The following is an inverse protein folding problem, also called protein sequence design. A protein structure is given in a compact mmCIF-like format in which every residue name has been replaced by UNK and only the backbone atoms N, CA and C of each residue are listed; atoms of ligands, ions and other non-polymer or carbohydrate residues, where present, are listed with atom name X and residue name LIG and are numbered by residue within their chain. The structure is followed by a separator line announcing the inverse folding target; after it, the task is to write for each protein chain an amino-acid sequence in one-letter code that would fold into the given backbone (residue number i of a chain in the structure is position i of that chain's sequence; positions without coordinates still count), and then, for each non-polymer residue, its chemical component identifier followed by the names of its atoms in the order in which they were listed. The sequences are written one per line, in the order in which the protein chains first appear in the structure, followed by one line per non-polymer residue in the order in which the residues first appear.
data_IF_232261593439
#
_entry.id   IF_232261593439
#
_cell.length_a   1.000
_cell.length_b   1.000
_cell.length_c   1.000
_cell.angle_alpha   90.00
_cell.angle_beta   90.00
_cell.angle_gamma   90.00
#
_symmetry.space_group_name_H-M   'P 1'
#
loop_
_entity.id
_entity.type
_entity.pdbx_description
1 polymer ?
#
# COMPACT_ATOMS: atom_id res chain seq x y z
N UNK A 1 -2.92 -42.86 0.13
CA UNK A 1 -1.44 -42.59 0.43
C UNK A 1 -1.17 -40.69 0.46
N UNK A 2 -2.37 -39.66 1.10
CA UNK A 2 -2.30 -38.79 0.87
C UNK A 2 -1.12 -37.99 1.83
N UNK A 3 -0.01 -37.32 1.32
CA UNK A 3 0.90 -36.93 1.48
C UNK A 3 0.44 -35.36 2.53
N UNK A 4 0.02 -35.35 3.62
CA UNK A 4 0.10 -34.13 4.52
C UNK A 4 1.55 -32.84 3.68
N UNK A 5 1.08 -32.37 2.88
CA UNK A 5 2.01 -31.44 2.22
C UNK A 5 1.52 -30.19 3.15
N UNK A 6 0.91 -29.69 4.01
CA UNK A 6 -0.26 -28.84 4.49
C UNK A 6 0.73 -28.03 5.69
N UNK A 7 1.29 -28.35 6.49
CA UNK A 7 1.93 -27.86 7.71
C UNK A 7 3.28 -26.81 7.37
N UNK A 8 3.39 -26.43 6.51
CA UNK A 8 4.92 -25.83 6.23
C UNK A 8 4.58 -24.25 5.44
N UNK A 9 3.15 -24.60 5.43
CA UNK A 9 2.87 -23.34 4.68
C UNK A 9 2.50 -22.27 5.40
N UNK A 10 1.58 -22.39 6.75
CA UNK A 10 0.89 -21.41 7.62
C UNK A 10 2.22 -20.80 8.80
N UNK A 11 3.74 -21.00 8.70
CA UNK A 11 4.92 -20.54 9.33
C UNK A 11 5.41 -18.98 8.60
N UNK A 12 5.11 -19.20 7.54
CA UNK A 12 5.28 -17.35 6.57
C UNK A 12 4.33 -15.89 7.21
N UNK A 13 4.70 -15.12 7.46
CA UNK A 13 4.07 -13.84 7.06
C UNK A 13 3.19 -13.93 6.32
N UNK A 14 2.55 -13.49 6.13
CA UNK A 14 1.14 -13.36 5.01
C UNK A 14 2.26 -12.16 4.00
N UNK A 15 2.85 -12.58 2.53
CA UNK A 15 3.02 -12.18 1.23
C UNK A 15 1.89 -10.45 2.20
N UNK A 16 0.36 -10.34 2.02
CA UNK A 16 -0.40 -9.32 1.75
C UNK A 16 -0.38 -8.29 3.01
N UNK A 17 0.41 -8.92 4.08
CA UNK A 17 0.97 -8.18 5.51
C UNK A 17 2.00 -7.13 5.07
N UNK A 18 2.60 -7.67 4.60
CA UNK A 18 4.20 -6.92 4.27
C UNK A 18 3.91 -5.81 3.28
N UNK A 19 2.34 -6.32 2.19
CA UNK A 19 2.62 -5.43 1.09
C UNK A 19 2.17 -4.42 1.78
N UNK A 20 0.93 -4.31 2.27
CA UNK A 20 0.18 -3.28 3.24
C UNK A 20 0.78 -2.14 4.44
N UNK A 21 1.96 -3.21 4.89
CA UNK A 21 2.94 -2.21 5.48
C UNK A 21 3.65 -1.27 4.80
N UNK A 22 4.29 -1.83 3.42
CA UNK A 22 4.92 -0.98 2.68
C UNK A 22 4.25 0.32 2.11
N UNK A 23 2.76 -0.38 1.89
CA UNK A 23 2.26 0.69 1.15
C UNK A 23 1.82 1.42 2.40
N UNK A 24 1.48 1.45 3.30
CA UNK A 24 1.30 2.44 4.24
C UNK A 24 2.39 3.48 4.45
N UNK A 25 3.50 3.15 4.98
CA UNK A 25 4.64 3.97 5.25
C UNK A 25 5.29 4.54 3.46
N UNK A 26 4.75 4.29 2.68
CA UNK A 26 4.76 4.72 1.44
C UNK A 26 4.14 6.05 1.46
N UNK A 27 2.64 5.71 1.85
CA UNK A 27 1.56 6.89 1.47
C UNK A 27 1.59 7.66 2.52
N UNK A 28 2.45 7.01 3.92
CA UNK A 28 2.13 8.26 4.83
C UNK A 28 3.46 9.06 4.47
N UNK A 29 4.54 8.86 4.15
CA UNK A 29 5.28 9.61 3.71
C UNK A 29 5.06 10.76 2.72
N UNK A 30 4.59 10.28 1.19
CA UNK A 30 3.66 11.28 0.28
C UNK A 30 2.79 11.76 1.30
N UNK A 31 1.67 11.64 1.79
CA UNK A 31 0.77 12.21 2.37
C UNK A 31 1.32 13.13 3.38
N UNK A 32 2.30 13.42 3.85
CA UNK A 32 2.76 13.98 5.12
C UNK A 32 3.25 15.47 4.27
N UNK A 33 3.73 15.16 3.18
CA UNK A 33 4.16 16.48 2.19
C UNK A 33 3.27 17.08 1.76
N UNK A 34 1.81 16.49 0.86
CA UNK A 34 0.62 17.13 0.95
C UNK A 34 0.03 17.72 2.04
N UNK A 35 0.05 17.30 3.12
CA UNK A 35 -0.56 17.82 4.58
C UNK A 35 -0.10 19.05 5.23
N UNK A 36 1.25 19.74 4.03
CA UNK A 36 1.82 20.62 4.65
C UNK A 36 3.18 20.91 5.90
N UNK A 37 3.14 19.42 6.33
CA UNK A 37 4.16 19.55 7.67
C UNK A 37 5.59 19.17 6.91
N UNK A 38 5.81 19.66 5.99
CA UNK A 38 6.87 19.33 5.53
C UNK A 38 7.24 20.70 4.50
N UNK A 39 8.03 21.81 4.02
CA UNK A 39 7.52 22.80 3.24
C UNK A 39 7.92 22.68 1.37
N UNK A 40 9.80 21.65 1.74
CA UNK A 40 10.69 21.17 0.84
C UNK A 40 10.76 19.18 0.76
N UNK A 41 9.96 18.96 -0.33
CA UNK A 41 10.41 17.44 -0.66
C UNK A 41 12.11 17.30 -0.83
N UNK A 42 12.84 17.50 -0.23
CA UNK A 42 14.16 16.95 0.21
C UNK A 42 14.72 15.91 -1.31
N UNK A 43 15.63 15.88 -1.79
CA UNK A 43 15.59 14.48 -2.29
C UNK A 43 15.97 13.36 -2.14
N UNK A 44 16.53 13.22 -0.67
CA UNK A 44 16.46 12.47 0.41
C UNK A 44 15.26 11.26 0.41
N UNK A 45 14.09 12.53 0.18
CA UNK A 45 13.00 12.06 0.67
C UNK A 45 12.54 11.05 -0.72
N UNK A 46 12.73 11.77 -1.79
CA UNK A 46 12.36 10.95 -3.27
C UNK A 46 13.18 9.41 -2.88
N UNK A 47 14.22 9.25 -2.33
CA UNK A 47 15.33 7.79 -2.19
C UNK A 47 14.75 7.40 -1.33
N UNK A 48 14.15 7.39 -0.73
CA UNK A 48 13.30 6.56 -0.05
C UNK A 48 11.69 5.83 -0.51
N UNK A 49 11.31 6.50 -1.57
CA UNK A 49 10.30 6.31 -2.18
C UNK A 49 10.66 4.69 -2.90
N UNK A 50 11.70 5.22 -3.90
CA UNK A 50 12.07 4.39 -4.82
C UNK A 50 12.41 2.52 -4.05
N UNK A 51 13.06 2.25 -3.35
CA UNK A 51 12.87 1.21 -2.58
C UNK A 51 11.71 0.40 -2.21
N UNK A 52 10.75 1.40 -1.56
CA UNK A 52 9.26 0.85 -1.41
C UNK A 52 8.64 0.32 -2.68
N UNK A 53 8.67 1.02 -3.70
CA UNK A 53 7.90 1.07 -4.71
C UNK A 53 8.53 -0.56 -5.30
N UNK A 54 9.84 -0.91 -5.51
CA UNK A 54 10.58 -2.00 -5.72
C UNK A 54 9.53 -3.07 -5.43
N UNK A 55 9.96 -2.72 -3.51
CA UNK A 55 9.17 -3.73 -3.24
C UNK A 55 7.79 -4.34 -2.90
N UNK A 56 6.94 -3.20 -3.01
CA UNK A 56 5.61 -3.11 -3.89
C UNK A 56 5.34 -3.90 -4.84
N UNK A 57 6.52 -3.99 -6.16
CA UNK A 57 6.21 -4.41 -6.97
C UNK A 57 6.74 -5.80 -6.93
N UNK A 58 7.38 -6.08 -6.46
CA UNK A 58 8.04 -8.03 -6.25
C UNK A 58 7.32 -8.39 -4.90
N UNK A 59 6.14 -7.55 -4.15
CA UNK A 59 4.86 -7.94 -3.33
C UNK A 59 3.60 -8.14 -4.07
N UNK A 60 3.29 -7.64 -5.38
CA UNK A 60 2.61 -7.54 -6.21
C UNK A 60 2.76 -8.80 -7.15
N UNK A 61 3.68 -9.50 -7.82
CA UNK A 61 4.19 -9.97 -8.63
C UNK A 61 4.15 -11.47 -7.87
N UNK A 62 4.54 -11.19 -6.32
CA UNK A 62 4.06 -12.56 -5.32
C UNK A 62 3.00 -13.17 -5.10
N UNK A 63 2.08 -11.47 -4.98
CA UNK A 63 0.45 -11.93 -4.74
C UNK A 63 -0.23 -12.63 -5.93
N UNK A 64 0.08 -11.99 -7.11
CA UNK A 64 -0.52 -12.62 -8.49
C UNK A 64 0.09 -14.37 -8.66
N UNK A 65 1.02 -14.75 -8.27
CA UNK A 65 1.73 -16.06 -8.12
C UNK A 65 1.06 -17.11 -7.09
N UNK A 66 0.26 -16.40 -6.03
CA UNK A 66 -0.47 -16.59 -4.89
C UNK A 66 -2.24 -16.62 -5.16
N UNK A 67 -2.64 -16.42 -6.50
CA UNK A 67 -3.74 -16.40 -6.85
C UNK A 67 -4.62 -15.06 -5.59
N UNK A 68 -3.89 -14.67 -5.16
CA UNK A 68 -4.59 -13.16 -4.41
C UNK A 68 -4.67 -12.14 -5.14
N UNK A 69 -5.94 -11.85 -6.40
CA UNK A 69 -5.93 -11.21 -7.72
C UNK A 69 -5.54 -9.49 -7.03
N UNK A 70 -6.77 -9.04 -5.93
CA UNK A 70 -7.15 -7.53 -5.39
C UNK A 70 -5.67 -7.16 -4.90
N UNK A 71 -5.01 -7.92 -4.11
CA UNK A 71 -3.21 -7.62 -3.80
C UNK A 71 -2.49 -7.33 -4.73
N UNK A 72 -2.39 -8.46 -6.13
CA UNK A 72 -1.67 -8.09 -6.50
C UNK A 72 -1.67 -6.57 -7.31
N UNK A 73 -3.24 -6.33 -7.69
CA UNK A 73 -3.49 -5.21 -8.51
C UNK A 73 -2.92 -3.88 -7.33
N UNK A 74 -3.36 -3.80 -6.42
CA UNK A 74 -3.24 -3.28 -5.55
C UNK A 74 -1.58 -2.93 -5.10
N UNK A 75 -0.63 -3.84 -5.03
CA UNK A 75 0.91 -3.39 -4.55
C UNK A 75 0.97 -3.69 -6.04
N UNK A 76 1.31 -3.91 -7.22
CA UNK A 76 1.43 -3.63 -8.36
C UNK A 76 1.30 -2.14 -9.01
N UNK A 77 -0.18 -1.81 -8.74
CA UNK A 77 -0.12 -0.56 -9.64
C UNK A 77 0.36 0.79 -8.21
N UNK A 78 0.42 0.02 -7.39
CA UNK A 78 0.70 0.93 -5.79
C UNK A 78 2.70 1.04 -6.41
N UNK A 79 2.90 0.34 -6.63
CA UNK A 79 4.80 -0.12 -7.11
C UNK A 79 5.16 0.91 -8.32
N UNK A 80 3.74 0.92 -9.17
CA UNK A 80 4.27 1.92 -10.72
C UNK A 80 3.89 2.93 -10.40
N UNK A 81 2.98 3.43 -9.60
CA UNK A 81 2.25 5.02 -9.08
C UNK A 81 3.55 5.29 -8.71
N UNK A 82 4.14 4.93 -7.53
CA UNK A 82 5.57 5.27 -6.79
C UNK A 82 6.71 5.63 -7.21
N UNK A 83 7.70 4.37 -8.33
CA UNK A 83 7.94 4.27 -9.41
C UNK A 83 7.72 5.63 -10.08
N UNK A 84 6.86 5.87 -10.73
CA UNK A 84 6.64 6.83 -11.40
C UNK A 84 6.83 8.18 -11.24
N UNK A 85 5.90 8.55 -9.80
CA UNK A 85 5.56 9.51 -9.07
C UNK A 85 8.20 10.00 -8.44
N UNK A 86 8.28 9.08 -8.68
CA UNK A 86 10.30 9.23 -7.92
C UNK A 86 10.83 9.12 -9.36
N UNK A 87 10.31 9.27 -10.64
CA UNK A 87 10.66 9.61 -12.30
C UNK A 87 10.83 10.81 -12.25
N UNK A 88 9.16 11.35 -12.19
CA UNK A 88 8.90 12.46 -12.19
C UNK A 88 9.32 13.71 -11.16
N UNK A 89 9.72 13.82 -9.93
CA UNK A 89 10.05 13.95 -8.70
C UNK A 89 11.96 14.24 -9.36
N UNK A 90 12.61 13.39 -9.77
CA UNK A 90 14.62 13.27 -10.21
C UNK A 90 14.05 14.58 -11.26
N UNK A 91 13.17 14.47 -12.29
CA UNK A 91 13.18 14.93 -13.75
C UNK A 91 13.11 16.53 -13.10
N UNK A 92 12.30 16.68 -12.16
CA UNK A 92 11.40 17.80 -12.26
C UNK A 92 12.66 18.58 -10.98
N UNK A 93 13.67 17.96 -10.61
CA UNK A 93 14.76 18.25 -9.79
C UNK A 93 16.10 18.82 -10.84
N UNK A 94 15.42 18.53 -12.05
CA UNK A 94 16.89 19.06 -13.56
C UNK A 94 17.01 20.45 -13.78
N UNK A 95 17.53 21.00 -14.35
CA UNK A 95 17.61 22.50 -14.92
C UNK A 95 16.03 22.44 -15.51
N UNK A 96 14.84 23.39 -14.86
CA UNK A 96 13.57 23.45 -15.04
C UNK A 96 13.64 23.72 -16.42
N UNK A 97 13.18 22.75 -17.11
CA UNK A 97 12.04 22.95 -18.33
C UNK A 97 10.06 22.97 -17.59
N UNK A 98 9.98 24.34 -18.04
CA UNK A 98 8.61 24.77 -17.10
C UNK A 98 8.32 23.55 -18.04
N UNK A 99 7.10 22.73 -17.23
CA UNK A 99 6.37 21.41 -17.89
C UNK A 99 5.02 22.46 -17.43
N UNK A 100 3.88 22.26 -18.41
CA UNK A 100 2.67 23.35 -17.39
C UNK A 100 1.88 22.27 -16.41
N UNK A 101 1.69 22.90 -15.14
CA UNK A 101 1.23 22.39 -13.86
C UNK A 101 0.01 20.95 -14.47
N UNK A 102 -0.75 21.58 -15.21
CA UNK A 102 -1.87 20.53 -15.76
C UNK A 102 -1.42 19.50 -16.47
N UNK A 103 -0.59 19.20 -16.90
CA UNK A 103 0.00 17.83 -17.31
C UNK A 103 0.22 16.93 -16.01
N UNK A 104 0.52 17.14 -14.72
CA UNK A 104 0.66 16.35 -13.59
C UNK A 104 -0.49 16.29 -13.24
N UNK A 105 -1.46 17.39 -12.77
CA UNK A 105 -3.39 17.12 -12.70
C UNK A 105 -3.47 15.88 -13.32
N UNK A 106 -3.42 15.60 -14.59
CA UNK A 106 -3.56 14.35 -15.43
C UNK A 106 -2.94 12.98 -15.02
N UNK A 107 -1.89 13.35 -14.72
CA UNK A 107 -1.54 11.78 -14.24
C UNK A 107 -1.82 11.19 -12.67
N UNK A 108 -2.18 12.26 -11.90
CA UNK A 108 -2.82 12.18 -10.41
C UNK A 108 -3.96 11.62 -10.76
N UNK A 109 -5.00 12.11 -12.11
CA UNK A 109 -6.52 12.41 -12.07
C UNK A 109 -6.77 10.56 -12.94
N UNK A 110 -5.75 9.67 -14.19
CA UNK A 110 -5.44 9.01 -14.17
C UNK A 110 -5.15 7.95 -13.05
N UNK A 111 -4.83 7.95 -11.87
CA UNK A 111 -4.61 7.39 -11.13
C UNK A 111 -5.16 7.42 -9.98
N UNK A 112 -6.04 8.20 -9.33
CA UNK A 112 -7.15 8.40 -9.11
C UNK A 112 -8.32 7.46 -9.53
N UNK A 113 -8.38 7.16 -10.79
CA UNK A 113 -9.85 6.47 -11.85
C UNK A 113 -9.35 5.67 -11.57
N UNK A 114 -7.77 4.85 -11.40
CA UNK A 114 -6.92 3.38 -11.76
C UNK A 114 -8.06 2.76 -9.90
N UNK A 115 -8.00 3.65 -9.45
CA UNK A 115 -7.52 3.24 -7.36
C UNK A 115 -9.10 2.95 -7.23
N UNK A 116 -9.74 4.30 -7.70
CA UNK A 116 -11.72 4.20 -8.39
C UNK A 116 -11.91 2.93 -8.61
N UNK A 117 -11.41 2.44 -9.75
CA UNK A 117 -11.87 0.92 -10.55
C UNK A 117 -11.65 0.31 -9.00
N UNK A 118 -10.50 0.21 -8.41
CA UNK A 118 -9.47 -1.16 -7.41
C UNK A 118 -10.66 -1.01 -6.55
N UNK A 119 -11.40 0.22 -5.93
CA UNK A 119 -12.05 0.41 -4.87
C UNK A 119 -13.45 -0.64 -4.94
N UNK A 120 -13.82 -0.79 -6.65
CA UNK A 120 -15.12 -0.52 -6.57
C UNK A 120 -14.81 -2.68 -7.02
N UNK A 121 -13.74 -2.99 -7.34
CA UNK A 121 -13.78 -4.11 -7.23
C UNK A 121 -13.19 -4.95 -5.93
N UNK A 122 -13.29 -3.80 -4.68
CA UNK A 122 -12.66 -4.31 -3.04
C UNK A 122 -14.38 -4.61 -2.38
N UNK A 123 -15.36 -4.23 -3.06
CA UNK A 123 -16.43 -5.02 -2.61
C UNK A 123 -16.61 -5.91 -1.67
N UNK A 124 -16.60 -6.78 -2.24
CA UNK A 124 -16.06 -8.69 -1.69
C UNK A 124 -15.07 -8.25 -0.55
N UNK A 125 -14.01 -7.23 0.15
CA UNK A 125 -12.89 -7.49 0.64
C UNK A 125 -13.89 -6.47 2.33
N UNK A 126 -12.68 -6.73 3.13
CA UNK A 126 -13.23 -6.04 4.22
C UNK A 126 -13.31 -4.72 4.33
N UNK A 127 -14.07 -4.16 4.89
CA UNK A 127 -14.67 -2.35 5.34
C UNK A 127 -13.13 -1.90 5.79
N UNK A 128 -12.18 -2.05 6.35
CA UNK A 128 -10.48 -1.39 6.49
C UNK A 128 -10.10 -0.89 5.23
N UNK A 129 -10.04 -2.34 4.44
CA UNK A 129 -9.53 -2.70 2.87
C UNK A 129 -10.35 -1.72 1.81
N UNK A 130 -11.49 -1.22 1.59
CA UNK A 130 -12.50 -0.15 1.12
C UNK A 130 -12.49 0.85 1.35
N UNK A 131 -12.36 0.86 2.41
CA UNK A 131 -12.02 2.51 2.99
C UNK A 131 -10.28 2.93 2.52
N UNK A 132 -9.86 2.38 3.10
CA UNK A 132 -8.11 2.39 2.55
C UNK A 132 -8.13 2.81 0.81
N UNK A 133 -8.21 1.77 0.05
CA UNK A 133 -8.17 2.13 -1.32
C UNK A 133 -9.13 3.43 -1.84
N UNK A 134 -10.39 3.09 -1.51
CA UNK A 134 -11.07 4.83 -1.60
C UNK A 134 -10.10 6.37 -1.07
N UNK A 135 -10.09 5.84 0.18
CA UNK A 135 -9.18 6.97 0.77
C UNK A 135 -7.55 7.83 -0.08
N UNK A 136 -7.00 6.40 -0.68
CA UNK A 136 -6.12 6.49 -1.96
C UNK A 136 -6.56 7.91 -3.45
N UNK A 137 -7.50 7.01 -3.56
CA UNK A 137 -8.20 7.23 -4.77
C UNK A 137 -8.52 9.01 -4.26
N UNK A 138 -9.77 9.10 -3.35
CA UNK A 138 -10.12 10.86 -2.92
C UNK A 138 -8.57 11.64 -2.56
N UNK A 139 -7.35 10.65 -2.43
CA UNK A 139 -6.49 12.01 -2.01
C UNK A 139 -5.50 11.86 -3.49
N UNK A 140 -5.56 10.79 -4.68
CA UNK A 140 -4.92 11.61 -5.71
C UNK A 140 -5.78 12.27 -6.26
N UNK A 141 -6.90 12.34 -6.39
CA UNK A 141 -8.00 13.33 -7.44
C UNK A 141 -7.86 14.55 -6.47
N UNK A 142 -7.64 14.53 -5.44
CA UNK A 142 -7.74 16.19 -4.74
C UNK A 142 -5.98 16.66 -4.88
N UNK A 143 -5.66 15.89 -5.18
CA UNK A 143 -3.92 16.58 -5.45
C UNK A 143 -4.31 16.67 -7.29
N UNK A 144 -4.94 16.11 -8.08
CA UNK A 144 -4.97 16.41 -9.59
C UNK A 144 -5.72 17.64 -9.20
N UNK A 145 -7.12 17.93 -8.56
CA UNK A 145 -7.62 19.02 -8.64
C UNK A 145 -6.76 20.44 -8.21
N UNK A 146 -6.18 19.99 -7.30
CA UNK A 146 -4.61 21.10 -7.27
C UNK A 146 -3.87 22.02 -8.16
N UNK A 147 -3.81 20.86 -8.98
CA UNK A 147 -2.73 21.10 -9.62
C UNK A 147 -3.54 21.57 -10.66
N UNK A 148 -4.69 21.59 -11.72
CA UNK A 148 -5.32 21.84 -12.67
C UNK A 148 -6.47 23.42 -11.71
N UNK A 149 -6.44 24.19 -10.46
CA UNK A 149 -6.90 24.92 -9.96
C UNK A 149 -6.34 25.81 -9.37
N UNK A 150 -4.85 25.01 -9.54
CA UNK A 150 -4.06 25.99 -8.37
C UNK A 150 -4.82 26.77 -6.73
N UNK A 151 -5.61 25.41 -6.38
CA UNK A 151 -5.90 25.91 -4.99
C UNK A 151 -5.04 25.27 -3.79
N UNK A 152 -4.35 25.53 -3.12
CA UNK A 152 -3.54 24.95 -2.39
C UNK A 152 -4.48 24.11 -1.04
N UNK A 153 -5.64 24.93 -0.47
CA UNK A 153 -6.27 24.27 0.16
C UNK A 153 -6.36 22.41 -0.39
N UNK A 154 -6.62 22.20 -1.55
CA UNK A 154 -7.11 20.96 -2.09
C UNK A 154 -6.10 19.81 -1.75
N UNK A 155 -5.33 20.55 -1.72
CA UNK A 155 -3.84 19.72 -1.78
C UNK A 155 -3.71 19.13 -0.27
N UNK A 156 -4.21 19.99 1.00
CA UNK A 156 -4.23 19.39 2.36
C UNK A 156 -5.17 18.70 2.28
N UNK A 157 -6.30 18.94 1.93
CA UNK A 157 -7.28 17.61 1.94
C UNK A 157 -7.39 16.28 1.42
N UNK A 158 -6.74 16.48 0.36
CA UNK A 158 -5.55 15.20 -0.03
C UNK A 158 -4.41 14.73 0.99
N UNK A 159 -3.79 15.46 1.29
CA UNK A 159 -2.65 15.04 2.36
C UNK A 159 -3.38 13.90 3.56
N UNK A 160 -4.29 15.54 4.10
CA UNK A 160 -5.07 14.46 5.13
C UNK A 160 -5.93 13.37 5.03
N UNK A 161 -6.62 13.21 4.19
CA UNK A 161 -7.62 11.97 3.85
C UNK A 161 -6.37 10.55 2.79
N UNK A 162 -4.94 11.10 2.71
CA UNK A 162 -4.04 10.45 1.98
C UNK A 162 -2.88 9.62 3.94
N UNK A 163 -3.14 10.36 4.75
CA UNK A 163 -2.56 10.17 5.85
C UNK A 163 -3.81 8.97 6.68
N UNK A 164 -5.40 9.20 6.48
CA UNK A 164 -6.10 8.25 6.91
C UNK A 164 -5.50 7.02 6.40
N UNK A 165 -5.84 7.34 5.35
CA UNK A 165 -5.78 6.21 4.05
C UNK A 165 -4.55 5.47 4.68
N UNK A 166 -3.28 5.98 4.70
CA UNK A 166 -2.02 5.37 4.99
C UNK A 166 -2.34 4.39 6.77
N UNK A 167 -3.22 5.02 7.34
CA UNK A 167 -3.20 4.37 8.93
C UNK A 167 -4.52 3.11 8.38
N UNK A 168 -5.13 3.32 7.90
CA UNK A 168 -5.74 2.07 7.68
C UNK A 168 -5.32 1.19 7.01
N UNK A 169 -3.90 1.63 6.00
CA UNK A 169 -3.15 0.29 5.24
C UNK A 169 -2.57 -0.22 6.37
N UNK A 170 -2.24 0.08 7.46
CA UNK A 170 -1.06 -0.05 8.36
C UNK A 170 -2.05 -0.88 9.46
N UNK A 171 -3.45 -0.67 9.64
CA UNK A 171 -4.41 -1.18 10.57
C UNK A 171 -4.17 -2.67 9.49
N UNK A 172 -4.53 -2.72 8.79
CA UNK A 172 -4.80 -4.21 7.48
C UNK A 172 -3.86 -5.11 8.00
N UNK A 173 -2.05 -4.27 7.62
CA UNK A 173 -0.97 -4.99 7.57
C UNK A 173 -0.83 -5.11 9.27
N UNK A 174 -1.03 -4.90 10.38
CA UNK A 174 -1.29 -5.14 11.72
C UNK A 174 -1.98 -6.38 12.04
N UNK A 175 -3.35 -6.70 12.06
CA UNK A 175 -4.23 -7.70 12.25
C UNK A 175 -3.90 -8.85 11.42
N UNK A 176 -2.82 -8.82 10.11
CA UNK A 176 -2.71 -9.97 9.34
C UNK A 176 -1.09 -10.58 10.12
N UNK A 177 -0.09 -9.33 11.12
CA UNK A 177 0.26 -9.88 11.74
C UNK A 177 -0.14 -10.72 13.14
N UNK A 178 -0.97 -9.89 14.13
CA UNK A 178 -1.55 -10.83 15.19
C UNK A 178 -2.38 -12.00 14.82
N UNK A 179 -2.79 -12.14 13.60
CA UNK A 179 -3.21 -13.88 13.51
C UNK A 179 -2.49 -14.43 13.12
N UNK A 180 -1.29 -14.04 12.73
CA UNK A 180 -0.30 -15.03 12.75
C UNK A 180 0.24 -14.86 14.09
N UNK A 181 0.34 -14.04 15.22
CA UNK A 181 1.27 -14.65 16.42
C UNK A 181 0.20 -15.56 17.00
N UNK A 182 -1.11 -15.36 16.90
CA UNK A 182 -2.46 -16.06 17.58
C UNK A 182 -2.23 -17.44 17.34
N UNK A 183 -1.86 -18.02 15.77
CA UNK A 183 -2.12 -19.50 15.69
C UNK A 183 -0.56 -20.51 16.50
N UNK A 184 0.37 -19.25 16.21
CA UNK A 184 1.59 -19.85 17.19
C UNK A 184 1.76 -20.09 18.21
N UNK A 185 0.43 -19.60 19.19
CA UNK A 185 0.67 -20.09 20.28
C UNK A 185 -0.81 -20.78 20.82
N UNK A 186 -1.28 -21.58 19.87
CA UNK A 186 -2.29 -22.69 20.00
C UNK A 186 -1.95 -24.04 20.80
N UNK A 187 -2.44 -24.40 22.15
CA UNK A 187 -2.16 -25.44 23.12
C UNK A 187 -2.56 -26.43 22.24
N UNK A 188 -2.94 -26.79 21.37
CA UNK A 188 -3.25 -27.88 21.17
C UNK A 188 -2.34 -29.10 20.55
N UNK A 189 -0.59 -28.33 20.96
CA UNK A 189 0.51 -29.22 20.57
C UNK A 189 0.77 -29.91 21.81
N UNK A 190 0.32 -29.87 23.30
CA UNK A 190 0.56 -30.26 25.00
C UNK A 190 0.01 -31.96 24.54
N UNK A 191 -1.20 -32.16 24.00
CA UNK A 191 -1.93 -33.66 24.00
C UNK A 191 -1.38 -34.66 23.58
N UNK A 192 -0.42 -34.41 22.52
CA UNK A 192 0.31 -35.25 21.78
C UNK A 192 1.63 -36.18 22.51
N UNK A 193 2.12 -35.83 23.45
CA UNK A 193 3.43 -36.02 23.91
C UNK A 193 2.67 -37.46 25.29
N UNK A 194 1.18 -37.46 25.43
CA UNK A 194 0.89 -38.21 26.54
C UNK A 194 0.80 -39.70 25.98
N UNK A 195 2.07 -40.29 25.64
CA UNK A 195 1.99 -41.91 25.40
C UNK A 195 1.52 -42.63 26.08
N UNK A 196 0.76 -43.67 26.07
CA UNK A 196 0.46 -44.46 26.65
C UNK A 196 1.42 -45.15 27.17
N UNK A 197 1.18 -45.95 28.49
CA UNK A 197 2.34 -46.50 29.87
C UNK A 197 1.52 -48.30 28.74
N UNK A 198 2.76 -48.65 28.10
CA UNK A 198 2.31 -50.18 28.31
C UNK A 198 2.24 -51.14 29.30
N UNK A 199 0.89 -51.51 29.50
CA UNK A 199 0.43 -52.62 30.37
C UNK A 199 0.70 -54.05 29.31
#
# INVERSE_FOLDING_TARGET
MTLKLNSTENRCVSTSTIGYMCLALTIWMVSMTNAGWYVRVYPHFAAMIMPMAVVLGVMGILSHLRARSLDAVVFFGGGILFWSAHAAAVAAAGPSTMEPLSYAGWFFAIWAVFFGYVWVGSFHTTLPRQLFVLGLALSLLATALTDWTGMPFLRYIGGYIGLISALLAGFVSASGFIAFGGEAHSPNDEHLGQTHPAG
#
